data_IF_945552440808
#
_entry.id   IF_945552440808
#
_cell.length_a   1.000
_cell.length_b   1.000
_cell.length_c   1.000
_cell.angle_alpha   90.00
_cell.angle_beta   90.00
_cell.angle_gamma   90.00
#
_symmetry.space_group_name_H-M   'P 1'
#
loop_
_entity.id
_entity.type
_entity.pdbx_description
1 polymer ?
#
# COMPACT_ATOMS: atom_id res chain seq x y z
N UNK A 1 24.94 14.98 -37.88
CA UNK A 1 25.41 16.21 -36.83
C UNK A 1 24.11 16.68 -36.18
N UNK A 2 24.01 16.65 -35.31
CA UNK A 2 22.48 16.71 -34.21
C UNK A 2 23.28 16.75 -33.51
N UNK A 3 22.87 18.13 -32.93
CA UNK A 3 23.73 18.48 -31.33
C UNK A 3 22.77 18.38 -30.18
N UNK A 4 23.84 17.26 -29.42
CA UNK A 4 23.34 17.59 -27.94
C UNK A 4 23.62 19.00 -27.74
N UNK A 5 22.32 19.48 -27.53
CA UNK A 5 21.85 20.67 -26.67
C UNK A 5 22.29 20.34 -25.25
N UNK A 6 22.66 21.78 -24.72
CA UNK A 6 23.37 21.70 -22.96
C UNK A 6 21.89 21.15 -22.36
N UNK A 7 22.42 20.45 -21.19
CA UNK A 7 21.52 19.18 -20.43
C UNK A 7 20.12 20.04 -19.43
N UNK A 8 19.77 21.08 -19.96
CA UNK A 8 18.69 21.81 -19.55
C UNK A 8 17.73 20.70 -20.45
N UNK A 9 16.32 20.37 -19.31
CA UNK A 9 15.26 20.21 -20.06
C UNK A 9 14.41 20.49 -20.81
N UNK A 10 13.82 20.65 -21.82
CA UNK A 10 12.88 21.20 -22.63
C UNK A 10 11.89 21.67 -21.87
N UNK A 11 11.20 23.08 -22.08
CA UNK A 11 10.01 23.67 -21.63
C UNK A 11 8.92 22.58 -21.61
N UNK A 12 8.92 21.82 -22.94
CA UNK A 12 7.41 21.13 -22.68
C UNK A 12 7.71 20.10 -21.60
N UNK A 13 8.57 19.34 -21.31
CA UNK A 13 9.20 18.75 -20.01
C UNK A 13 8.99 19.16 -18.72
N UNK A 14 9.53 20.88 -18.64
CA UNK A 14 9.00 21.34 -17.41
C UNK A 14 7.67 21.50 -17.35
N UNK A 15 7.11 22.15 -18.27
CA UNK A 15 5.67 22.05 -18.15
C UNK A 15 4.61 20.59 -17.63
N UNK A 16 5.14 19.92 -18.44
CA UNK A 16 4.50 18.41 -18.31
C UNK A 16 4.40 18.17 -16.61
N UNK A 17 5.77 18.31 -15.62
CA UNK A 17 6.15 18.46 -14.84
C UNK A 17 5.90 18.47 -14.14
N UNK A 18 5.26 20.06 -14.04
CA UNK A 18 4.78 20.98 -13.10
C UNK A 18 2.96 20.68 -12.99
N UNK A 19 2.14 20.52 -14.76
CA UNK A 19 1.12 19.78 -14.18
C UNK A 19 0.72 18.51 -13.56
N UNK A 20 1.89 17.56 -13.50
CA UNK A 20 1.68 15.90 -12.61
C UNK A 20 1.74 16.51 -11.09
N UNK A 21 2.57 17.79 -10.59
CA UNK A 21 2.48 17.68 -9.47
C UNK A 21 1.27 18.52 -8.67
N UNK A 22 0.76 19.53 -9.72
CA UNK A 22 -0.19 20.14 -9.31
C UNK A 22 -1.62 18.73 -8.68
N UNK A 23 -1.75 17.94 -9.67
CA UNK A 23 -2.78 16.90 -10.30
C UNK A 23 -1.91 16.02 -8.67
N UNK A 24 -1.05 15.91 -8.39
CA UNK A 24 -0.70 15.14 -7.05
C UNK A 24 -1.12 15.80 -6.05
N UNK A 25 -0.76 17.44 -5.48
CA UNK A 25 -1.53 17.94 -4.96
C UNK A 25 -2.73 17.78 -4.54
N UNK A 26 -3.68 17.98 -5.61
CA UNK A 26 -4.88 17.94 -5.68
C UNK A 26 -5.67 16.81 -4.88
N UNK A 27 -5.26 15.67 -5.66
CA UNK A 27 -5.82 13.84 -4.87
C UNK A 27 -5.15 14.17 -3.60
N UNK A 28 -4.30 14.34 -3.03
CA UNK A 28 -3.48 14.26 -1.76
C UNK A 28 -4.63 15.52 -1.06
N UNK A 29 -4.71 16.66 -1.17
CA UNK A 29 -5.58 17.21 -0.12
C UNK A 29 -6.97 16.78 -0.46
N UNK A 30 -7.65 16.54 -1.77
CA UNK A 30 -9.19 15.65 -1.24
C UNK A 30 -9.36 14.73 -0.49
N UNK A 31 -8.15 13.62 -0.59
CA UNK A 31 -8.29 12.81 0.47
C UNK A 31 -7.48 12.66 2.12
N UNK A 32 -6.93 13.98 2.18
CA UNK A 32 -6.46 14.18 3.53
C UNK A 32 -5.07 13.73 3.49
N UNK A 33 -4.10 13.58 2.37
CA UNK A 33 -3.31 12.43 2.59
C UNK A 33 -1.79 13.47 2.66
N UNK A 34 -0.89 13.23 3.04
CA UNK A 34 0.32 14.29 2.97
C UNK A 34 1.05 13.98 1.83
N UNK A 35 1.97 14.66 1.06
CA UNK A 35 1.94 14.58 -0.25
C UNK A 35 3.49 13.76 0.11
N UNK A 36 3.70 13.41 0.79
CA UNK A 36 4.84 12.29 1.05
C UNK A 36 4.19 10.65 0.95
N UNK A 37 2.78 10.26 1.09
CA UNK A 37 2.34 9.28 1.04
C UNK A 37 1.69 8.74 0.12
N UNK A 38 1.83 10.22 -0.78
CA UNK A 38 0.83 9.92 -2.17
C UNK A 38 1.24 8.24 -3.34
N UNK A 39 2.29 8.31 -2.97
CA UNK A 39 3.09 7.12 -3.44
C UNK A 39 2.70 5.73 -3.31
N UNK A 40 2.61 5.85 -2.24
CA UNK A 40 1.34 4.35 -1.02
C UNK A 40 -0.31 4.59 -1.52
N UNK A 41 -0.55 5.53 -1.59
CA UNK A 41 -1.76 6.14 -2.27
C UNK A 41 -2.12 5.35 -3.09
N UNK A 42 -1.56 5.71 -4.62
CA UNK A 42 -1.29 5.57 -5.10
C UNK A 42 -1.88 3.86 -5.88
N UNK A 43 -1.00 2.71 -4.68
CA UNK A 43 -1.11 1.61 -4.60
C UNK A 43 -1.93 1.00 -3.34
N UNK A 44 -3.12 1.89 -3.07
CA UNK A 44 -3.87 1.36 -1.86
C UNK A 44 -4.45 0.24 -2.11
N UNK A 45 -5.10 -0.21 -3.19
CA UNK A 45 -5.77 -1.42 -3.56
C UNK A 45 -4.53 -2.41 -3.80
N UNK A 46 -3.68 -2.52 -4.15
CA UNK A 46 -2.40 -3.69 -3.89
C UNK A 46 -2.13 -4.03 -1.79
N UNK A 47 -2.41 -3.13 -1.28
CA UNK A 47 -2.12 -2.90 -0.11
C UNK A 47 -3.41 -3.23 0.80
N UNK A 48 -4.51 -3.14 0.30
CA UNK A 48 -6.12 -3.83 0.67
C UNK A 48 -6.95 -3.84 -0.28
N UNK A 49 -6.95 -4.73 -1.51
CA UNK A 49 -7.98 -5.06 -2.07
C UNK A 49 -9.44 -4.40 -1.84
N UNK A 50 -9.94 -4.36 -0.71
CA UNK A 50 -11.31 -3.71 -0.24
C UNK A 50 -11.18 -2.10 0.72
N UNK A 51 -9.50 -1.61 -0.19
CA UNK A 51 -9.44 0.21 0.46
C UNK A 51 -10.83 0.57 0.85
N UNK A 52 -11.80 0.65 -0.07
CA UNK A 52 -13.08 1.70 -0.21
C UNK A 52 -13.99 1.45 0.70
N UNK A 53 -13.97 -0.06 1.22
CA UNK A 53 -15.01 -1.10 2.21
C UNK A 53 -14.84 0.22 3.55
N UNK A 54 -14.14 1.10 3.53
CA UNK A 54 -13.61 1.97 4.88
C UNK A 54 -12.27 1.58 6.00
N UNK A 55 -11.41 1.26 4.89
CA UNK A 55 -9.78 1.09 5.56
C UNK A 55 -9.41 1.97 6.18
N UNK A 56 -8.85 2.22 7.29
CA UNK A 56 -8.29 3.11 7.64
C UNK A 56 -6.90 3.35 8.36
N UNK A 57 -6.02 4.22 7.45
CA UNK A 57 -4.57 4.07 7.65
C UNK A 57 -4.16 5.33 8.54
N UNK A 58 -2.67 5.34 9.38
CA UNK A 58 -2.31 5.89 9.87
C UNK A 58 -0.61 6.17 9.04
N UNK A 59 -0.51 7.60 9.81
CA UNK A 59 1.02 8.03 8.83
C UNK A 59 2.33 6.64 8.70
N UNK A 60 1.83 5.81 9.87
CA UNK A 60 3.27 4.75 9.24
C UNK A 60 2.77 3.75 8.78
N UNK A 61 1.52 2.98 8.80
CA UNK A 61 0.87 1.99 8.51
C UNK A 61 0.90 2.11 6.61
N UNK A 62 1.10 3.49 6.15
CA UNK A 62 1.31 3.73 4.75
C UNK A 62 2.33 3.10 4.46
N UNK A 63 3.77 2.95 5.33
CA UNK A 63 5.13 2.96 4.95
C UNK A 63 5.11 1.70 5.32
N UNK A 64 4.41 0.69 6.60
CA UNK A 64 5.23 -0.24 6.88
C UNK A 64 4.13 -1.43 7.11
N UNK A 65 2.76 -1.69 6.48
CA UNK A 65 1.70 -2.67 6.24
C UNK A 65 2.14 -3.43 4.54
N UNK A 66 2.09 -4.46 5.12
CA UNK A 66 2.38 -6.10 4.04
C UNK A 66 1.21 -5.85 3.05
N UNK A 67 1.82 -5.62 1.98
CA UNK A 67 0.90 -5.88 0.39
C UNK A 67 0.13 -6.75 0.95
N UNK A 68 -1.18 -7.09 0.28
CA UNK A 68 -1.97 -8.28 0.80
C UNK A 68 -1.85 -9.47 0.03
N UNK A 69 -1.19 -9.69 -0.75
CA UNK A 69 -0.63 -10.47 -1.65
C UNK A 69 0.62 -11.52 -0.72
N UNK A 70 1.74 -10.59 0.10
CA UNK A 70 2.78 -11.23 0.37
C UNK A 70 2.23 -11.53 1.66
N UNK A 71 0.93 -10.56 2.40
CA UNK A 71 0.24 -11.23 3.50
C UNK A 71 -0.61 -12.93 3.68
N UNK A 72 -1.24 -12.84 1.91
CA UNK A 72 -1.69 -14.08 2.12
C UNK A 72 -0.89 -15.37 2.16
N UNK A 73 0.57 -15.01 1.57
CA UNK A 73 1.55 -16.03 1.83
C UNK A 73 1.87 -16.25 2.71
N UNK A 74 2.18 -15.15 3.67
CA UNK A 74 2.55 -15.51 4.99
C UNK A 74 1.64 -15.96 5.84
N UNK A 75 0.50 -15.82 5.63
CA UNK A 75 -0.72 -16.79 6.29
C UNK A 75 -0.70 -18.64 5.93
N UNK A 76 -0.57 -18.87 4.48
CA UNK A 76 -0.71 -19.83 3.93
C UNK A 76 0.05 -20.77 4.47
N UNK A 77 1.33 -20.33 4.80
CA UNK A 77 2.53 -20.66 5.75
C UNK A 77 3.10 -21.14 6.88
N UNK A 78 2.00 -20.15 7.08
CA UNK A 78 1.62 -20.38 9.05
C UNK A 78 0.93 -21.48 9.45
N UNK A 79 -0.54 -21.35 8.19
CA UNK A 79 -1.03 -22.63 8.38
C UNK A 79 -0.82 -23.75 7.64
N UNK A 80 0.06 -23.95 7.70
CA UNK A 80 0.99 -25.32 7.23
C UNK A 80 1.27 -26.01 8.78
N UNK A 81 1.58 -25.19 9.76
CA UNK A 81 1.64 -25.58 11.37
C UNK A 81 0.63 -26.45 11.49
N UNK A 82 0.61 -27.09 12.81
CA UNK A 82 -0.60 -27.72 13.58
C UNK A 82 -1.06 -26.91 14.54
N UNK A 83 -0.58 -25.74 14.52
CA UNK A 83 -0.83 -24.37 15.41
C UNK A 83 -1.90 -24.01 15.67
N UNK A 84 -2.84 -23.98 16.55
CA UNK A 84 -4.44 -23.73 16.69
C UNK A 84 -4.64 -21.53 16.79
N UNK A 85 -3.36 -21.03 17.16
CA UNK A 85 -3.02 -19.73 17.88
C UNK A 85 -2.05 -19.02 16.95
N UNK A 86 -2.24 -17.93 16.55
CA UNK A 86 -0.94 -17.04 15.51
C UNK A 86 -1.05 -15.27 16.60
N UNK A 87 0.52 -15.48 16.69
CA UNK A 87 0.61 -13.92 17.49
C UNK A 87 1.53 -13.19 16.77
N UNK A 88 0.61 -12.16 16.18
CA UNK A 88 1.14 -10.95 15.29
C UNK A 88 1.82 -10.04 16.70
N UNK A 89 2.86 -9.84 16.81
CA UNK A 89 3.32 -9.28 17.75
C UNK A 89 3.74 -7.88 17.40
N UNK A 90 3.72 -7.23 15.99
CA UNK A 90 3.89 -6.04 15.19
C UNK A 90 2.46 -5.71 14.39
N UNK A 91 1.35 -5.83 14.44
CA UNK A 91 0.00 -6.13 13.93
C UNK A 91 0.04 -4.76 12.68
N UNK A 92 0.61 -3.74 13.73
CA UNK A 92 0.29 -2.36 12.53
C UNK A 92 -1.05 -1.98 12.60
N UNK A 93 -1.29 -1.83 11.65
CA UNK A 93 -3.04 -1.52 10.76
C UNK A 93 -3.40 -2.71 10.56
N UNK A 94 -2.72 -3.54 10.44
CA UNK A 94 -3.32 -5.17 10.40
C UNK A 94 -3.55 -6.09 9.29
N UNK A 95 -2.45 -5.72 8.46
CA UNK A 95 -1.76 -6.72 6.96
C UNK A 95 -2.02 -7.52 7.01
N UNK A 96 -1.06 -8.11 7.55
CA UNK A 96 -0.99 -9.53 8.11
C UNK A 96 -1.81 -10.01 9.05
N UNK A 97 -2.07 -9.64 10.41
CA UNK A 97 -3.21 -10.22 11.14
C UNK A 97 -4.62 -10.49 10.06
N UNK A 98 -4.74 -9.75 9.17
CA UNK A 98 -6.66 -9.94 8.51
C UNK A 98 -6.03 -11.31 8.13
N UNK A 99 -5.08 -11.36 7.13
CA UNK A 99 -4.78 -13.02 6.15
C UNK A 99 -4.67 -14.25 7.23
N UNK A 100 -4.19 -13.83 8.38
CA UNK A 100 -4.12 -15.00 9.53
C UNK A 100 -4.92 -15.39 9.67
N UNK A 101 -6.31 -14.28 10.14
CA UNK A 101 -7.68 -14.94 10.45
C UNK A 101 -7.96 -15.30 9.36
N UNK A 102 -8.77 -14.80 8.27
CA UNK A 102 -8.90 -15.12 6.84
C UNK A 102 -8.54 -16.83 6.66
N UNK A 103 -7.72 -17.21 7.13
CA UNK A 103 -6.96 -18.42 6.36
C UNK A 103 -7.18 -19.34 7.97
N UNK A 104 -8.02 -18.96 9.01
CA UNK A 104 -7.90 -19.81 10.42
C UNK A 104 -9.67 -20.31 10.14
N UNK A 105 -9.77 -21.42 9.26
CA UNK A 105 -11.50 -21.86 9.64
C UNK A 105 -11.77 -22.57 11.10
N UNK A 106 -12.20 -21.94 11.88
CA UNK A 106 -12.97 -21.89 13.02
C UNK A 106 -14.36 -23.33 12.61
N UNK A 107 -14.84 -23.49 11.37
CA UNK A 107 -15.85 -23.76 12.02
C UNK A 107 -15.75 -25.11 11.15
N UNK A 108 -14.38 -25.79 11.04
CA UNK A 108 -14.08 -27.20 10.68
C UNK A 108 -13.27 -27.78 11.93
N UNK A 109 -13.21 -27.09 12.96
CA UNK A 109 -12.40 -27.74 14.00
C UNK A 109 -13.36 -28.32 15.66
N UNK A 110 -14.71 -28.52 15.34
CA UNK A 110 -15.63 -28.90 15.93
C UNK A 110 -16.79 -29.84 15.99
#
# INVERSE_FOLDING_TARGET
MGTIVDGQASPLALKSKKRKQAERKGISRANGIASCLFKYWRQRYSLFSRYDAGIKMDNEGWFSVTPEAIAASHAAHAASSSAAVVIDCFAGVGGNAIQFAARYDWKNRM
#
